data_IF_776549626579
#
_entry.id   IF_776549626579
#
_cell.length_a   1.000
_cell.length_b   1.000
_cell.length_c   1.000
_cell.angle_alpha   90.00
_cell.angle_beta   90.00
_cell.angle_gamma   90.00
#
_symmetry.space_group_name_H-M   'P 1'
#
loop_
_entity.id
_entity.type
_entity.pdbx_description
1 polymer ?
#
# COMPACT_ATOMS: atom_id res chain seq x y z
N UNK A 1 11.44 -6.78 9.72
CA UNK A 1 11.79 -6.21 7.93
C UNK A 1 11.42 -4.60 8.20
N UNK A 2 12.10 -4.08 6.85
CA UNK A 2 12.05 -2.74 6.82
C UNK A 2 10.95 -2.34 5.13
N UNK A 3 9.73 -1.99 5.04
CA UNK A 3 9.21 -1.06 3.83
C UNK A 3 8.86 -0.40 3.96
N UNK A 4 9.18 0.01 2.83
CA UNK A 4 9.30 1.89 1.84
C UNK A 4 7.25 2.03 1.69
N UNK A 5 6.88 2.87 2.33
CA UNK A 5 6.06 3.40 2.46
C UNK A 5 5.41 4.52 1.38
N UNK A 6 4.97 4.97 0.93
CA UNK A 6 4.14 6.30 -0.05
C UNK A 6 2.66 6.54 0.68
N UNK A 7 2.54 7.33 1.64
CA UNK A 7 1.49 8.12 1.72
C UNK A 7 0.86 9.38 1.22
N UNK A 8 -0.40 9.56 0.84
CA UNK A 8 -0.86 10.88 0.20
C UNK A 8 -2.04 10.89 0.33
N UNK A 9 -2.88 11.99 0.33
CA UNK A 9 -4.20 12.53 0.34
C UNK A 9 -4.56 12.94 -1.17
N UNK A 10 -5.64 12.28 -1.15
CA UNK A 10 -6.56 13.04 -2.80
C UNK A 10 -7.46 13.82 -2.71
N UNK A 11 -8.12 14.63 -3.02
CA UNK A 11 -9.60 15.06 -2.97
C UNK A 11 -10.13 14.49 -4.01
N UNK A 12 -11.50 13.69 -3.24
CA UNK A 12 -12.81 13.14 -4.23
C UNK A 12 -13.11 14.12 -5.20
N UNK A 13 -14.16 13.68 -6.13
CA UNK A 13 -14.97 14.28 -7.13
C UNK A 13 -16.22 14.61 -6.71
N UNK A 14 -16.52 14.18 -5.38
CA UNK A 14 -17.78 14.76 -4.39
C UNK A 14 -17.74 15.32 -3.23
N UNK A 15 -15.99 15.58 -3.32
CA UNK A 15 -15.72 16.66 -1.76
C UNK A 15 -15.50 15.71 -0.94
N UNK A 16 -14.41 15.76 -0.05
CA UNK A 16 -13.47 15.32 1.00
C UNK A 16 -12.45 14.61 0.46
N UNK A 17 -11.75 13.81 1.17
CA UNK A 17 -10.51 13.13 0.73
C UNK A 17 -10.60 11.68 1.03
N UNK A 18 -9.78 10.78 0.26
CA UNK A 18 -8.97 9.98 0.91
C UNK A 18 -7.43 9.77 0.71
N UNK A 19 -7.21 8.78 2.02
CA UNK A 19 -6.18 8.90 2.29
C UNK A 19 -5.23 7.26 2.25
N UNK A 20 -4.15 7.25 1.10
CA UNK A 20 -3.94 6.42 0.47
C UNK A 20 -2.53 6.07 1.38
N UNK A 21 -2.16 4.67 1.32
CA UNK A 21 -1.28 4.06 1.51
C UNK A 21 -0.92 2.95 0.45
N UNK A 22 0.64 3.23 0.20
CA UNK A 22 0.77 2.07 -0.87
C UNK A 22 2.82 1.44 -0.11
N UNK A 23 2.72 0.02 0.12
CA UNK A 23 3.74 -0.56 0.63
C UNK A 23 4.42 -1.11 -0.47
N UNK A 24 6.26 -1.11 -0.31
CA UNK A 24 6.83 -1.76 -1.56
C UNK A 24 6.72 -3.14 -0.92
N UNK A 25 5.80 -3.81 -1.11
CA UNK A 25 6.02 -5.45 -0.49
C UNK A 25 5.29 -6.70 -1.21
N UNK A 26 5.38 -7.85 -0.55
CA UNK A 26 4.95 -8.79 -1.17
C UNK A 26 4.77 -10.21 -0.19
N UNK A 27 3.55 -10.75 -0.30
CA UNK A 27 3.88 -12.57 0.58
C UNK A 27 5.19 -12.98 0.32
N UNK A 28 5.32 -14.10 0.87
CA UNK A 28 6.67 -15.02 0.27
C UNK A 28 5.82 -15.73 -0.87
N UNK A 29 4.88 -16.45 -0.23
CA UNK A 29 4.08 -17.23 -1.12
C UNK A 29 3.64 -16.28 -2.36
N UNK A 30 3.30 -15.09 -2.56
CA UNK A 30 2.84 -14.35 -3.80
C UNK A 30 1.30 -15.03 -3.83
N UNK A 31 0.85 -15.47 -2.70
CA UNK A 31 -1.03 -16.07 -3.14
C UNK A 31 -1.83 -14.50 -2.65
N UNK A 32 -3.08 -14.45 -2.89
CA UNK A 32 -3.81 -13.83 -3.14
C UNK A 32 -4.21 -13.47 -1.12
N UNK A 33 -4.06 -14.49 -0.77
CA UNK A 33 -4.69 -14.85 0.63
C UNK A 33 -3.47 -13.88 1.41
N UNK A 34 -2.22 -14.29 1.20
CA UNK A 34 -0.97 -14.05 2.07
C UNK A 34 -0.52 -12.62 1.97
N UNK A 35 -1.25 -12.04 0.67
CA UNK A 35 -1.08 -10.52 0.12
C UNK A 35 -2.45 -9.72 0.90
N UNK A 36 -3.40 -10.25 0.76
CA UNK A 36 -4.68 -9.71 1.64
C UNK A 36 -3.98 -9.67 3.04
N UNK A 37 -3.56 -10.79 3.62
CA UNK A 37 -2.81 -10.79 5.17
C UNK A 37 -1.60 -9.83 5.71
N UNK A 38 -1.02 -10.16 4.62
CA UNK A 38 0.71 -9.09 4.64
C UNK A 38 -0.15 -7.12 4.50
N UNK A 39 -1.03 -7.31 3.77
CA UNK A 39 -1.56 -5.50 3.54
C UNK A 39 -1.92 -4.83 4.42
N UNK A 40 -2.97 -6.10 5.52
CA UNK A 40 -4.13 -5.50 6.35
C UNK A 40 -2.58 -5.03 7.63
N UNK A 41 -1.82 -6.34 7.78
CA UNK A 41 -0.63 -5.97 8.87
C UNK A 41 -0.28 -4.89 8.23
N UNK A 42 0.85 -4.74 7.16
CA UNK A 42 1.16 -3.39 7.49
C UNK A 42 0.50 -2.00 7.20
N UNK A 43 -0.89 -1.83 7.14
CA UNK A 43 -1.63 -1.22 6.92
C UNK A 43 -1.79 -0.64 8.36
N UNK A 44 -2.22 -1.42 9.32
CA UNK A 44 -2.30 -1.13 11.09
C UNK A 44 -0.99 -1.13 11.58
N UNK A 45 0.16 -1.47 10.85
CA UNK A 45 1.29 -1.08 11.25
C UNK A 45 1.54 0.34 11.46
N UNK A 46 1.24 0.82 10.18
CA UNK A 46 1.51 1.93 9.46
C UNK A 46 0.43 3.27 10.28
N UNK A 47 -0.13 3.22 11.19
CA UNK A 47 -1.97 3.58 11.47
C UNK A 47 -1.16 3.35 13.08
N UNK A 48 -0.51 2.68 13.77
CA UNK A 48 -0.06 2.95 15.12
C UNK A 48 1.30 3.17 15.03
N UNK A 49 2.07 2.89 14.03
CA UNK A 49 3.22 3.41 14.52
C UNK A 49 3.74 4.91 14.02
N UNK A 50 2.85 5.44 13.05
CA UNK A 50 2.84 6.61 12.55
C UNK A 50 1.65 7.97 12.38
N UNK A 51 0.88 7.13 12.81
CA UNK A 51 -0.42 7.97 13.42
C UNK A 51 -1.05 8.53 12.06
N UNK A 52 -1.18 7.99 11.25
CA UNK A 52 -1.75 8.16 9.39
C UNK A 52 -3.17 7.49 9.62
N UNK A 53 -3.76 8.78 9.29
CA UNK A 53 -5.24 7.63 8.51
C UNK A 53 -4.55 7.29 6.97
N UNK A 54 -4.96 6.28 7.12
CA UNK A 54 -5.53 5.24 5.53
C UNK A 54 -6.96 4.83 5.22
N UNK A 55 -7.14 5.43 4.72
CA UNK A 55 -8.60 4.93 3.83
C UNK A 55 -8.72 3.63 3.06
N UNK A 56 -7.80 3.70 2.16
CA UNK A 56 -7.68 2.58 0.85
C UNK A 56 -5.64 2.42 1.05
N UNK A 57 -5.29 1.13 0.84
CA UNK A 57 -4.08 1.10 0.68
C UNK A 57 -3.50 -0.49 -0.22
N UNK A 58 -2.49 -0.55 -0.81
CA UNK A 58 -2.11 -1.29 -1.70
C UNK A 58 -1.15 -1.53 -1.16
N UNK A 59 -0.39 -3.34 -1.50
CA UNK A 59 0.97 -3.80 -2.14
C UNK A 59 1.73 -2.90 -3.29
N UNK A 60 2.91 -2.83 -4.05
CA UNK A 60 3.64 -2.91 -5.11
C UNK A 60 4.83 -3.87 -4.52
N UNK A 61 4.57 -4.40 -6.07
CA UNK A 61 5.94 -5.18 -5.89
C UNK A 61 6.31 -5.78 -7.48
N UNK A 62 7.50 -6.12 -7.51
CA UNK A 62 7.51 -6.51 -8.79
C UNK A 62 7.46 -8.09 -8.92
N UNK A 63 6.98 -8.21 -10.43
CA UNK A 63 7.22 -10.24 -11.00
C UNK A 63 7.05 -10.22 -12.36
N UNK A 64 8.45 -10.97 -12.21
CA UNK A 64 8.49 -11.41 -13.99
C UNK A 64 9.55 -9.55 -14.55
N UNK A 65 9.56 -8.99 -13.57
CA UNK A 65 10.28 -7.41 -14.33
C UNK A 65 9.12 -6.47 -14.15
N UNK A 66 7.86 -6.99 -14.12
CA UNK A 66 6.51 -6.19 -14.12
C UNK A 66 6.20 -5.79 -12.38
N UNK A 67 5.93 -4.40 -13.04
CA UNK A 67 5.37 -4.02 -11.54
C UNK A 67 3.86 -4.22 -11.55
N UNK A 68 3.43 -5.17 -10.44
CA UNK A 68 1.97 -5.32 -9.86
C UNK A 68 1.56 -4.73 -8.76
N UNK A 69 -0.09 -4.40 -8.50
CA UNK A 69 -0.38 -3.85 -7.42
C UNK A 69 -1.47 -4.67 -6.91
N UNK A 70 -1.75 -4.75 -5.78
CA UNK A 70 -2.57 -5.49 -4.74
C UNK A 70 -3.46 -5.01 -4.05
N UNK A 71 -4.40 -4.83 -3.69
CA UNK A 71 -5.47 -3.85 -2.99
C UNK A 71 -6.79 -3.61 -3.27
N UNK A 72 -7.14 -1.96 -3.38
CA UNK A 72 -8.37 -1.87 -3.35
C UNK A 72 -8.50 -1.70 -5.01
N UNK A 73 -9.74 -1.91 -5.43
CA UNK A 73 -10.04 -1.98 -7.14
C UNK A 73 -9.37 -0.71 -7.62
N UNK A 74 -10.13 0.25 -6.74
CA UNK A 74 -10.15 1.47 -7.42
C UNK A 74 -8.80 2.27 -7.28
N UNK A 75 -7.80 2.09 -6.18
CA UNK A 75 -6.53 2.66 -6.10
C UNK A 75 -5.74 1.76 -6.70
N UNK A 76 -5.96 0.36 -7.30
CA UNK A 76 -4.98 -0.63 -7.91
C UNK A 76 -5.27 0.17 -9.35
N UNK A 77 -6.65 0.62 -9.49
CA UNK A 77 -6.83 1.40 -11.50
C UNK A 77 -6.11 1.96 -11.14
N UNK A 78 -6.26 3.27 -10.21
CA UNK A 78 -5.47 4.53 -10.37
C UNK A 78 -4.15 3.84 -10.62
N UNK A 79 -3.42 3.58 -9.57
CA UNK A 79 -2.33 3.06 -9.73
C UNK A 79 -1.06 2.90 -10.77
N UNK A 80 -1.94 1.79 -11.97
CA UNK A 80 -1.91 1.21 -12.86
C UNK A 80 -2.07 2.41 -14.12
N UNK A 81 -2.34 3.54 -13.89
CA UNK A 81 -2.47 4.77 -14.30
C UNK A 81 -1.33 5.69 -14.54
N UNK A 82 -1.87 5.72 -13.43
CA UNK A 82 -0.44 6.90 -13.67
C UNK A 82 1.21 6.80 -12.55
N UNK A 83 1.14 5.58 -12.46
CA UNK A 83 2.29 4.97 -11.65
C UNK A 83 2.15 5.21 -10.11
N UNK A 84 3.04 4.91 -9.45
CA UNK A 84 3.47 4.71 -7.84
C UNK A 84 3.97 6.28 -7.71
N UNK A 85 3.54 7.20 -6.34
CA UNK A 85 4.31 8.42 -5.96
C UNK A 85 5.32 7.71 -5.43
N UNK A 86 6.22 8.67 -5.16
CA UNK A 86 8.05 8.64 -4.32
C UNK A 86 7.27 8.32 -2.83
N UNK A 87 8.37 7.58 -2.45
CA UNK A 87 8.54 6.62 -0.86
C UNK A 87 8.21 8.27 0.20
N UNK A 88 7.46 7.92 0.90
CA UNK A 88 7.69 8.66 1.88
C UNK A 88 7.88 8.71 3.50
N UNK A 89 7.67 7.47 3.81
CA UNK A 89 8.17 7.01 4.97
C UNK A 89 8.39 5.45 4.88
N UNK A 90 9.90 5.03 5.98
CA UNK A 90 9.64 3.72 6.24
C UNK A 90 9.10 3.28 7.30
N UNK A 91 8.69 1.65 7.19
CA UNK A 91 8.40 1.14 8.31
C UNK A 91 8.69 0.15 8.32
N UNK A 92 9.19 0.07 9.87
CA UNK A 92 9.69 -1.29 10.33
C UNK A 92 8.58 -1.96 11.04
N UNK A 93 8.66 -3.54 10.50
CA UNK A 93 7.75 -4.27 10.95
C UNK A 93 8.04 -5.78 11.14
N UNK A 94 7.70 -6.26 12.89
CA UNK A 94 8.12 -7.47 13.29
C UNK A 94 7.62 -8.49 11.92
N UNK A 95 8.17 -9.41 11.51
CA UNK A 95 7.86 -10.87 10.58
C UNK A 95 6.67 -11.24 11.03
N UNK A 96 5.89 -11.12 10.01
CA UNK A 96 4.39 -12.14 10.71
C UNK A 96 4.22 -13.54 10.64
#
# INVERSE_FOLDING_TARGET
MEVNMAHFRQKTVIGGFIDFAIFDAKSESGTESDNLELLNSLTRAAIQSKNLKIDQAALVFKKNDQVRFYGSNDLVNYLSKAGFPKWTHTLEVEDP
#
